data_IF_377345217530
#
_entry.id   IF_377345217530
#
_cell.length_a   1.000
_cell.length_b   1.000
_cell.length_c   1.000
_cell.angle_alpha   90.00
_cell.angle_beta   90.00
_cell.angle_gamma   90.00
#
_symmetry.space_group_name_H-M   'P 1'
#
loop_
_entity.id
_entity.type
_entity.pdbx_description
1 polymer ?
#
# COMPACT_ATOMS: atom_id res chain seq x y z
N UNK A 1 -2.54 -3.05 -24.87
CA UNK A 1 -2.82 -1.34 -23.94
C UNK A 1 -2.00 -0.91 -24.71
N UNK A 2 -0.43 -0.96 -25.68
CA UNK A 2 -0.28 0.07 -26.04
C UNK A 2 -1.41 0.78 -27.74
N UNK A 3 -2.28 -0.09 -28.14
CA UNK A 3 -2.71 0.90 -28.94
C UNK A 3 -3.83 1.81 -28.54
N UNK A 4 -4.07 1.83 -27.26
CA UNK A 4 -5.60 2.29 -26.23
C UNK A 4 -4.80 3.88 -25.92
N UNK A 5 -3.39 3.85 -25.17
CA UNK A 5 -3.05 4.57 -25.06
C UNK A 5 -2.45 5.78 -26.05
N UNK A 6 -1.73 4.80 -27.17
CA UNK A 6 -1.27 5.60 -28.68
C UNK A 6 -2.48 6.26 -29.10
N UNK A 7 -3.67 5.73 -28.97
CA UNK A 7 -4.89 6.27 -29.63
C UNK A 7 -5.59 7.53 -29.09
N UNK A 8 -5.68 7.58 -27.20
CA UNK A 8 -6.21 8.58 -26.76
C UNK A 8 -4.96 9.39 -26.05
N UNK A 9 -4.18 10.24 -26.63
CA UNK A 9 -3.13 10.92 -25.56
C UNK A 9 -3.45 12.06 -24.65
N UNK A 10 -5.03 12.29 -24.52
CA UNK A 10 -5.53 12.76 -23.76
C UNK A 10 -5.84 12.34 -22.25
N UNK A 11 -5.70 11.24 -21.99
CA UNK A 11 -6.18 10.22 -21.39
C UNK A 11 -5.48 10.55 -19.65
N UNK A 12 -6.01 11.16 -18.59
CA UNK A 12 -5.86 11.55 -17.69
C UNK A 12 -5.86 10.64 -16.51
N UNK A 13 -7.26 9.69 -16.57
CA UNK A 13 -7.52 8.74 -15.52
C UNK A 13 -7.31 7.45 -16.37
N UNK A 14 -6.44 6.31 -15.63
CA UNK A 14 -6.66 4.99 -16.24
C UNK A 14 -7.21 3.84 -14.64
N UNK A 15 -8.09 2.84 -15.26
CA UNK A 15 -8.13 2.09 -13.87
C UNK A 15 -8.31 0.64 -15.16
N UNK A 16 -7.28 -0.36 -14.16
CA UNK A 16 -7.32 -1.76 -14.92
C UNK A 16 -8.13 -2.10 -13.55
N UNK A 17 -9.08 -3.07 -13.50
CA UNK A 17 -9.37 -4.64 -13.35
C UNK A 17 -9.31 -6.06 -13.95
N UNK A 18 -8.53 -6.26 -13.17
CA UNK A 18 -7.94 -8.36 -13.53
C UNK A 18 -7.05 -8.14 -14.14
N UNK A 19 -6.26 -7.42 -14.70
CA UNK A 19 -5.64 -7.00 -16.10
C UNK A 19 -4.16 -8.16 -16.01
N UNK A 20 -4.62 -9.60 -15.80
CA UNK A 20 -4.01 -11.04 -15.61
C UNK A 20 -2.40 -11.05 -16.35
N UNK A 21 -2.99 -10.88 -17.92
CA UNK A 21 -2.38 -11.10 -18.78
C UNK A 21 -0.77 -10.54 -18.82
N UNK A 22 -1.15 -9.14 -17.79
CA UNK A 22 -0.15 -7.97 -18.62
C UNK A 22 0.86 -8.07 -17.68
N UNK A 23 1.89 -8.25 -18.20
CA UNK A 23 3.25 -8.52 -16.91
C UNK A 23 4.20 -6.98 -16.62
N UNK A 24 4.37 -5.84 -17.90
CA UNK A 24 4.64 -5.00 -17.69
C UNK A 24 3.82 -4.04 -17.96
N UNK A 25 3.48 -2.53 -17.50
CA UNK A 25 2.71 -1.27 -17.56
C UNK A 25 3.48 -0.28 -17.58
N UNK A 26 3.92 -0.03 -19.13
CA UNK A 26 4.46 0.90 -19.30
C UNK A 26 3.99 2.39 -19.74
N UNK A 27 3.91 3.24 -18.66
CA UNK A 27 3.24 4.45 -19.34
C UNK A 27 3.88 6.25 -19.35
N UNK A 28 5.40 5.48 -18.93
CA UNK A 28 6.61 6.48 -19.55
C UNK A 28 5.66 7.93 -20.95
N UNK A 29 5.25 6.99 -21.78
CA UNK A 29 5.37 7.58 -23.23
C UNK A 29 3.35 8.53 -22.78
N UNK A 30 2.92 8.26 -21.64
CA UNK A 30 1.58 8.81 -21.30
C UNK A 30 1.79 9.92 -20.27
N UNK A 31 1.99 11.12 -21.34
CA UNK A 31 2.57 12.54 -20.72
C UNK A 31 1.39 13.13 -19.53
N UNK A 32 -0.14 12.70 -19.88
CA UNK A 32 -1.33 13.51 -19.77
C UNK A 32 -1.67 12.68 -18.39
N UNK A 33 -1.20 11.63 -18.21
CA UNK A 33 -2.00 10.36 -17.49
C UNK A 33 -1.94 10.56 -15.79
N UNK A 34 -2.35 11.05 -14.94
CA UNK A 34 -2.20 11.68 -13.86
C UNK A 34 -2.73 10.38 -12.87
N UNK A 35 -3.74 9.74 -13.14
CA UNK A 35 -4.26 8.90 -12.00
C UNK A 35 -4.05 7.35 -12.77
N UNK A 36 -3.62 6.68 -11.90
CA UNK A 36 -3.46 5.01 -12.04
C UNK A 36 -4.08 4.00 -10.85
N UNK A 37 -5.06 3.51 -11.39
CA UNK A 37 -5.78 2.43 -10.31
C UNK A 37 -5.52 1.17 -10.75
N UNK A 38 -5.14 0.42 -10.06
CA UNK A 38 -4.93 -1.45 -10.82
C UNK A 38 -5.32 -1.83 -9.28
N UNK A 39 -6.33 -2.97 -10.17
CA UNK A 39 -6.85 -3.93 -9.12
C UNK A 39 -6.83 -5.05 -9.70
N UNK A 40 -6.17 -5.99 -8.87
CA UNK A 40 -5.77 -7.53 -9.73
C UNK A 40 -6.98 -8.50 -8.83
N UNK A 41 -7.22 -9.43 -9.65
CA UNK A 41 -8.12 -10.37 -8.83
C UNK A 41 -7.49 -11.22 -8.00
N UNK A 42 -8.10 -11.65 -7.26
CA UNK A 42 -7.52 -13.10 -6.22
C UNK A 42 -7.11 -14.23 -7.06
N UNK A 43 -8.25 -14.66 -8.15
CA UNK A 43 -8.15 -15.59 -8.99
C UNK A 43 -7.27 -16.11 -9.76
N UNK A 44 -6.50 -15.03 -10.16
CA UNK A 44 -5.40 -15.43 -11.54
C UNK A 44 -4.22 -15.28 -11.04
N UNK A 45 -3.42 -16.28 -11.20
CA UNK A 45 -1.72 -16.02 -10.78
C UNK A 45 -1.18 -14.98 -11.85
N UNK A 46 -1.70 -13.78 -12.45
CA UNK A 46 -0.78 -13.42 -13.52
C UNK A 46 -1.75 -11.87 -13.28
N UNK A 47 -0.35 -11.04 -13.63
CA UNK A 47 -0.70 -9.01 -13.32
C UNK A 47 0.52 -8.41 -13.22
N UNK A 48 0.27 -7.34 -13.78
CA UNK A 48 1.41 -6.71 -13.79
C UNK A 48 2.52 -6.66 -12.80
N UNK A 49 3.39 -7.52 -13.48
CA UNK A 49 4.50 -7.47 -11.93
C UNK A 49 5.27 -6.34 -12.47
N UNK A 50 5.20 -5.17 -12.91
CA UNK A 50 6.13 -3.99 -13.43
C UNK A 50 5.25 -2.78 -13.56
N UNK A 51 5.41 -1.61 -12.82
CA UNK A 51 4.83 -0.28 -13.52
C UNK A 51 5.69 0.91 -13.24
N UNK A 52 6.01 1.02 -14.77
CA UNK A 52 6.80 2.58 -15.07
C UNK A 52 5.74 3.74 -15.04
N UNK A 53 6.24 4.23 -14.64
CA UNK A 53 4.82 5.57 -14.76
C UNK A 53 5.74 6.66 -14.17
N UNK A 54 6.39 7.41 -14.85
CA UNK A 54 6.69 8.43 -13.97
C UNK A 54 5.98 9.94 -14.13
N UNK A 55 4.70 10.35 -14.39
CA UNK A 55 4.25 11.11 -14.64
C UNK A 55 3.06 11.00 -13.73
N UNK A 56 2.76 9.85 -13.22
CA UNK A 56 1.13 9.62 -12.13
C UNK A 56 1.45 10.35 -11.39
N UNK A 57 0.43 11.25 -11.01
CA UNK A 57 0.06 11.94 -9.24
C UNK A 57 -0.51 10.98 -8.24
N UNK A 58 -1.18 10.19 -9.03
CA UNK A 58 -1.95 9.21 -7.77
C UNK A 58 -1.55 7.48 -7.88
N UNK A 59 -1.89 7.42 -7.50
CA UNK A 59 -1.47 5.49 -7.26
C UNK A 59 -2.61 4.98 -6.84
N UNK A 60 -3.42 3.82 -7.50
CA UNK A 60 -4.04 3.19 -6.42
C UNK A 60 -3.84 1.68 -6.97
N UNK A 61 -3.10 0.79 -5.99
CA UNK A 61 -3.00 -0.41 -6.25
C UNK A 61 -3.16 -1.65 -5.19
N UNK A 62 -4.59 -2.34 -5.49
CA UNK A 62 -5.01 -3.40 -4.69
C UNK A 62 -4.52 -4.30 -5.35
N UNK A 63 -3.83 -4.65 -4.49
CA UNK A 63 -2.92 -6.05 -5.14
C UNK A 63 -3.04 -7.29 -4.48
N UNK A 64 -3.91 -8.50 -5.30
CA UNK A 64 -3.90 -9.94 -4.78
C UNK A 64 -2.78 -10.68 -4.29
N UNK A 65 -1.56 -10.12 -4.81
CA UNK A 65 -0.38 -10.75 -4.60
C UNK A 65 0.69 -10.12 -4.22
N UNK A 66 1.47 -9.90 -3.60
CA UNK A 66 2.99 -8.89 -3.09
C UNK A 66 3.43 -9.09 -4.64
N UNK A 67 3.34 -9.06 -5.62
CA UNK A 67 4.05 -9.03 -6.99
C UNK A 67 4.41 -7.78 -7.72
N UNK A 68 3.82 -7.29 -7.90
CA UNK A 68 3.86 -5.39 -8.41
C UNK A 68 5.06 -5.18 -7.52
N UNK A 69 6.08 -4.41 -8.67
CA UNK A 69 7.19 -4.04 -8.51
C UNK A 69 6.79 -2.37 -9.35
N UNK A 70 6.66 -1.34 -8.32
CA UNK A 70 6.92 -0.11 -8.72
C UNK A 70 8.38 0.28 -9.15
N UNK A 71 9.00 0.57 -10.49
CA UNK A 71 10.06 0.86 -11.36
C UNK A 71 10.04 2.69 -11.06
N UNK A 72 9.17 3.05 -11.71
CA UNK A 72 9.30 4.62 -11.88
C UNK A 72 8.33 5.12 -11.39
N UNK A 73 7.87 6.01 -10.50
CA UNK A 73 6.70 6.46 -10.29
C UNK A 73 7.42 7.78 -9.45
N UNK A 74 7.99 8.60 -10.35
CA UNK A 74 9.05 10.27 -9.71
C UNK A 74 8.37 11.07 -9.10
N UNK A 75 7.17 11.25 -10.20
CA UNK A 75 6.14 12.37 -9.91
C UNK A 75 4.54 12.06 -9.02
N UNK A 76 5.01 11.05 -8.20
CA UNK A 76 4.04 10.00 -7.62
C UNK A 76 4.06 11.11 -6.27
N UNK A 77 2.69 11.68 -5.97
CA UNK A 77 2.49 12.46 -4.52
C UNK A 77 1.27 12.11 -3.91
N UNK A 78 0.30 11.62 -4.24
CA UNK A 78 -0.35 10.39 -3.50
C UNK A 78 -0.26 8.81 -3.48
N UNK A 79 -0.52 8.12 -2.94
CA UNK A 79 -0.53 6.69 -3.22
C UNK A 79 -1.73 5.71 -2.04
N UNK A 80 -2.50 5.05 -2.79
CA UNK A 80 -3.30 3.94 -1.55
C UNK A 80 -2.84 2.88 -2.26
N UNK A 81 -2.17 1.96 -0.96
CA UNK A 81 -1.63 0.53 -1.46
C UNK A 81 -2.65 -0.18 -0.46
N UNK A 82 -3.12 -1.35 -0.76
CA UNK A 82 -3.74 -2.36 -0.02
C UNK A 82 -3.33 -3.78 -0.57
N UNK A 83 -3.75 -5.11 0.35
CA UNK A 83 -3.19 -6.22 -0.07
C UNK A 83 -4.93 -7.06 0.29
N UNK A 84 -5.42 -7.71 -0.95
CA UNK A 84 -6.47 -8.51 -0.89
C UNK A 84 -6.99 -9.82 -0.64
N UNK A 85 -5.49 -10.42 -0.30
CA UNK A 85 -5.66 -11.81 0.59
C UNK A 85 -5.66 -11.70 1.40
N UNK A 86 -6.70 -12.49 2.57
CA UNK A 86 -6.61 -12.80 3.33
C UNK A 86 -5.70 -13.64 3.68
N UNK A 87 -4.13 -13.11 4.25
CA UNK A 87 -3.48 -14.22 3.91
C UNK A 87 -3.25 -14.73 5.81
N UNK A 88 -3.31 -16.02 5.51
CA UNK A 88 -3.61 -17.08 6.60
C UNK A 88 -2.37 -16.39 7.67
N UNK A 89 -2.23 -16.47 8.84
CA UNK A 89 -1.07 -16.37 9.79
C UNK A 89 -0.11 -17.77 9.00
N UNK A 90 -0.21 -18.84 8.66
CA UNK A 90 0.16 -19.90 7.72
C UNK A 90 1.04 -19.03 6.13
N UNK A 91 0.36 -18.30 5.62
CA UNK A 91 1.12 -17.56 4.63
C UNK A 91 2.18 -16.70 4.57
N UNK A 92 1.43 -15.63 5.87
CA UNK A 92 2.05 -14.94 5.94
C UNK A 92 3.66 -15.55 6.79
N UNK A 93 3.62 -16.33 7.74
CA UNK A 93 5.16 -16.99 8.12
C UNK A 93 5.86 -17.95 7.05
N UNK A 94 5.25 -18.31 5.75
CA UNK A 94 5.40 -19.32 5.31
C UNK A 94 6.38 -18.07 3.63
N UNK A 95 5.82 -17.27 3.93
CA UNK A 95 6.46 -16.05 2.90
C UNK A 95 7.21 -14.43 3.31
N UNK A 96 7.33 -14.36 4.74
CA UNK A 96 7.72 -13.51 5.47
C UNK A 96 9.11 -12.58 4.54
N UNK A 97 10.06 -13.23 4.01
CA UNK A 97 11.25 -12.58 3.68
C UNK A 97 10.57 -12.25 2.23
N UNK A 98 9.40 -12.59 1.10
CA UNK A 98 9.11 -12.42 0.35
C UNK A 98 8.59 -10.61 0.50
N UNK A 99 7.63 -10.83 1.66
CA UNK A 99 6.96 -9.89 2.33
C UNK A 99 7.87 -8.30 2.38
N UNK A 100 8.17 -9.01 3.50
CA UNK A 100 9.39 -7.88 3.91
C UNK A 100 10.37 -7.42 2.49
N UNK A 101 11.06 -7.94 1.52
CA UNK A 101 11.78 -7.64 0.76
C UNK A 101 10.82 -6.39 -0.55
N UNK A 102 9.01 -7.24 -0.81
CA UNK A 102 8.05 -6.40 -1.37
C UNK A 102 7.82 -5.38 -0.55
N UNK A 103 7.50 -5.07 0.52
CA UNK A 103 7.00 -3.98 0.96
C UNK A 103 8.17 -2.97 1.23
N UNK A 104 9.22 -2.90 1.89
CA UNK A 104 10.40 -2.19 2.01
C UNK A 104 11.15 -1.25 0.07
N UNK A 105 10.84 -2.60 -0.43
CA UNK A 105 11.06 -1.68 -1.95
C UNK A 105 9.57 -0.99 -2.54
N UNK A 106 8.55 -1.20 -2.16
CA UNK A 106 7.56 -0.31 -2.12
C UNK A 106 7.61 1.15 -1.47
N UNK A 107 7.63 1.12 -0.52
CA UNK A 107 8.05 2.42 0.86
C UNK A 107 8.97 2.99 0.08
N UNK A 108 10.21 2.33 -0.68
CA UNK A 108 11.30 3.18 -1.26
C UNK A 108 10.68 4.34 -2.74
N UNK A 109 10.28 3.18 -3.04
CA UNK A 109 9.49 4.00 -4.15
C UNK A 109 8.50 4.95 -3.80
N UNK A 110 7.80 5.28 -2.30
CA UNK A 110 6.66 6.06 -2.32
C UNK A 110 7.23 7.07 -1.03
N UNK A 111 8.88 6.88 -0.70
CA UNK A 111 9.18 7.85 -0.01
C UNK A 111 9.16 9.53 0.17
N UNK A 112 9.02 9.97 -1.20
CA UNK A 112 8.87 11.26 -1.51
C UNK A 112 6.90 11.58 -1.71
N UNK A 113 6.40 10.89 -1.62
CA UNK A 113 4.61 10.87 -1.52
C UNK A 113 4.46 11.33 -0.67
N UNK A 114 3.47 12.76 -0.45
CA UNK A 114 3.08 13.64 0.40
C UNK A 114 1.74 13.05 1.26
N UNK A 115 0.97 12.06 0.14
CA UNK A 115 -0.03 11.22 1.30
C UNK A 115 -0.11 9.98 1.19
N UNK A 116 -0.15 9.22 2.05
CA UNK A 116 -0.52 7.86 1.72
C UNK A 116 -1.21 7.15 2.40
N UNK A 117 -2.00 5.83 1.85
CA UNK A 117 -3.01 5.35 2.55
C UNK A 117 -2.97 3.33 2.48
N UNK A 118 -2.89 2.87 3.72
CA UNK A 118 -2.46 1.84 3.60
C UNK A 118 -3.96 1.07 4.45
N UNK A 119 -4.17 0.02 3.38
CA UNK A 119 -5.23 -1.06 4.05
C UNK A 119 -4.38 -1.68 5.04
N UNK A 120 -5.49 -2.74 5.61
CA UNK A 120 -5.70 -3.65 6.67
C UNK A 120 -4.23 -4.69 6.73
N UNK A 121 -4.58 -4.93 5.39
CA UNK A 121 -3.34 -6.59 5.43
C UNK A 121 -2.12 -5.45 4.95
N UNK A 122 -2.11 -4.81 4.75
CA UNK A 122 -0.76 -3.77 4.11
C UNK A 122 -0.02 -3.54 5.48
N UNK A 123 -0.83 -2.73 6.44
CA UNK A 123 -0.91 -3.04 7.44
C UNK A 123 0.12 -3.88 8.85
N UNK A 124 -0.47 -5.08 8.90
CA UNK A 124 -0.50 -6.44 9.07
C UNK A 124 1.10 -6.61 8.54
N UNK A 125 1.47 -6.60 7.06
CA UNK A 125 2.59 -6.92 6.91
C UNK A 125 4.03 -5.76 7.74
N UNK A 126 3.84 -4.81 7.28
CA UNK A 126 4.36 -3.27 8.20
C UNK A 126 4.50 -4.13 9.62
N UNK A 127 3.76 -4.80 10.08
CA UNK A 127 4.08 -5.07 11.77
C UNK A 127 5.01 -6.55 11.77
N UNK A 128 4.84 -7.27 10.91
CA UNK A 128 5.66 -8.28 10.40
C UNK A 128 7.28 -7.60 10.06
N UNK A 129 7.17 -6.75 9.60
CA UNK A 129 8.77 -5.86 9.03
C UNK A 129 9.30 -5.86 10.33
N UNK A 130 8.07 -4.76 11.35
CA UNK A 130 8.97 -4.23 12.40
C UNK A 130 9.15 -5.41 14.02
N UNK A 131 8.48 -6.67 13.73
CA UNK A 131 8.46 -7.70 14.67
C UNK A 131 9.90 -7.80 14.09
N UNK A 132 10.14 -8.55 13.15
CA UNK A 132 11.63 -8.59 12.58
C UNK A 132 12.16 -8.02 12.49
N UNK A 133 12.56 -6.67 13.16
CA UNK A 133 13.79 -5.87 13.07
C UNK A 133 14.24 -5.50 12.08
N UNK A 134 13.48 -4.78 11.13
CA UNK A 134 14.22 -4.16 9.79
C UNK A 134 13.88 -2.98 9.88
N UNK A 135 14.80 -2.45 9.38
CA UNK A 135 14.30 -0.62 9.22
C UNK A 135 13.64 -0.36 8.20
N UNK A 136 12.60 0.54 8.26
CA UNK A 136 12.31 1.17 7.40
C UNK A 136 12.72 2.69 6.54
N UNK A 137 12.33 2.72 5.58
CA UNK A 137 12.95 4.11 4.87
C UNK A 137 12.24 5.41 5.28
N UNK A 138 12.75 6.38 5.75
CA UNK A 138 11.91 7.81 5.66
C UNK A 138 10.90 7.94 5.02
N UNK A 139 10.04 8.62 5.22
CA UNK A 139 8.86 9.02 3.93
C UNK A 139 8.79 10.52 4.62
N UNK A 140 8.65 10.90 3.86
CA UNK A 140 8.31 12.46 3.76
C UNK A 140 6.72 12.79 3.41
N UNK A 141 6.28 12.11 4.15
CA UNK A 141 4.36 12.20 4.40
C UNK A 141 3.49 12.59 5.13
N UNK A 142 3.14 13.57 4.47
CA UNK A 142 2.38 14.52 5.38
C UNK A 142 0.95 14.27 5.79
N UNK A 143 0.48 13.53 5.19
CA UNK A 143 -0.73 13.00 4.91
C UNK A 143 -1.19 10.84 5.26
N UNK A 144 -0.99 10.74 6.72
CA UNK A 144 -1.08 9.16 6.65
C UNK A 144 -2.68 8.84 7.03
N UNK A 145 -2.99 7.67 6.02
CA UNK A 145 -4.47 7.36 6.13
C UNK A 145 -4.62 5.78 6.63
N UNK A 146 -4.78 5.08 7.62
CA UNK A 146 -4.98 3.53 7.54
C UNK A 146 -6.77 3.40 7.38
N UNK A 147 -6.81 2.35 6.43
CA UNK A 147 -8.10 2.25 5.98
C UNK A 147 -8.04 0.86 6.53
N UNK A 148 -8.25 0.66 8.03
CA UNK A 148 -8.58 -0.54 8.69
C UNK A 148 -9.06 -0.40 9.89
N UNK A 149 -9.36 -1.63 10.73
CA UNK A 149 -9.33 -1.50 12.10
C UNK A 149 -8.67 -1.85 12.71
N UNK A 150 -7.75 -1.00 13.84
CA UNK A 150 -6.97 -1.03 14.44
C UNK A 150 -7.04 -2.38 15.79
N UNK A 151 -5.70 -3.40 15.34
CA UNK A 151 -6.22 -4.26 16.43
C UNK A 151 -4.95 -4.23 17.05
N UNK A 152 -4.20 -5.42 18.36
CA UNK A 152 -3.26 -5.06 18.80
C UNK A 152 -2.09 -5.70 17.87
N UNK A 153 -1.80 -6.62 16.75
CA UNK A 153 -0.98 -7.19 15.93
C UNK A 153 -0.23 -6.41 14.56
N UNK A 154 -1.64 -4.77 14.32
CA UNK A 154 -1.14 -4.15 13.58
C UNK A 154 -0.32 -2.20 14.56
N UNK A 155 -0.47 -2.83 15.80
CA UNK A 155 0.60 -1.59 16.07
C UNK A 155 2.03 -1.74 15.93
N UNK A 156 2.76 -2.56 16.15
CA UNK A 156 4.35 -2.04 15.75
C UNK A 156 4.65 -1.71 14.46
N UNK A 157 3.89 -1.95 13.58
CA UNK A 157 4.12 -1.69 12.14
C UNK A 157 3.88 -0.35 11.60
N UNK A 158 2.42 0.23 12.79
CA UNK A 158 2.05 1.77 12.73
C UNK A 158 3.06 2.81 13.35
N UNK A 159 3.03 1.99 14.45
CA UNK A 159 4.60 3.14 15.33
C UNK A 159 5.73 3.12 14.53
N UNK A 160 6.60 2.29 13.99
CA UNK A 160 7.26 2.44 13.07
C UNK A 160 7.04 2.88 11.90
N UNK A 161 6.26 2.85 11.22
CA UNK A 161 5.28 4.19 10.41
C UNK A 161 5.46 5.81 10.79
N UNK A 162 4.76 5.84 12.05
CA UNK A 162 4.68 7.31 12.60
C UNK A 162 6.45 7.75 13.20
N UNK A 163 7.34 6.85 13.61
CA UNK A 163 8.56 7.08 13.92
C UNK A 163 9.66 7.74 12.34
N UNK A 164 9.28 6.86 11.39
CA UNK A 164 9.76 7.00 10.00
C UNK A 164 9.21 7.99 9.17
N UNK A 165 8.15 8.92 9.88
CA UNK A 165 7.36 10.31 9.36
C UNK A 165 7.38 11.50 10.29
N UNK A 166 8.81 11.85 10.18
CA UNK A 166 8.70 13.26 10.97
C UNK A 166 8.06 14.48 10.83
N UNK A 167 7.61 14.23 9.68
CA UNK A 167 7.10 15.51 8.64
C UNK A 167 5.53 15.14 8.64
N UNK A 168 5.27 14.70 9.59
CA UNK A 168 3.61 14.09 9.36
C UNK A 168 2.45 15.12 9.78
N UNK A 169 1.83 15.63 9.47
CA UNK A 169 1.12 16.37 10.29
C UNK A 169 -0.51 16.09 10.10
N UNK A 170 -0.89 14.77 9.57
CA UNK A 170 -2.18 14.41 9.28
C UNK A 170 -1.95 12.67 9.43
N UNK A 171 -3.00 12.05 10.53
CA UNK A 171 -3.21 10.88 10.82
C UNK A 171 -4.68 10.48 10.88
N UNK A 172 -5.06 9.57 9.78
CA UNK A 172 -6.53 9.47 9.25
C UNK A 172 -6.73 8.15 10.00
N UNK A 173 -7.52 7.57 10.94
CA UNK A 173 -7.87 5.95 10.96
C UNK A 173 -9.13 5.81 10.70
N UNK A 174 -9.51 5.27 9.58
CA UNK A 174 -10.98 4.58 9.31
C UNK A 174 -11.23 2.89 9.22
N UNK A 175 -12.21 2.81 9.94
CA UNK A 175 -12.37 1.80 10.51
C UNK A 175 -13.28 0.95 9.35
N UNK A 176 -12.41 0.72 8.01
CA UNK A 176 -13.22 0.39 7.32
C UNK A 176 -12.89 -1.79 7.08
N UNK A 177 -14.29 -2.79 7.30
CA UNK A 177 -13.77 -3.86 7.33
C UNK A 177 -13.59 -4.08 5.67
N UNK A 178 -12.36 -4.91 5.66
CA UNK A 178 -12.02 -5.35 4.08
C UNK A 178 -13.31 -6.96 4.03
N UNK A 179 -14.31 -6.88 3.24
CA UNK A 179 -15.02 -7.74 3.01
C UNK A 179 -15.39 -9.41 3.05
N UNK A 180 -14.25 -9.69 3.65
CA UNK A 180 -13.58 -10.90 4.16
C UNK A 180 -12.89 -11.44 5.17
N UNK A 181 -13.27 -11.02 6.25
CA UNK A 181 -13.04 -11.12 7.70
C UNK A 181 -13.97 -11.67 8.76
N UNK A 182 -13.94 -12.62 8.35
CA UNK A 182 -15.39 -13.37 9.58
C UNK A 182 -15.22 -12.61 10.52
N UNK A 183 -16.30 -11.59 11.30
CA UNK A 183 -16.34 -10.84 12.30
C UNK A 183 -16.10 -11.59 13.71
N UNK A 184 -14.80 -11.69 14.21
CA UNK A 184 -14.98 -12.79 15.53
C UNK A 184 -13.66 -11.46 16.15
N UNK A 185 -14.78 -11.49 17.62
CA UNK A 185 -13.54 -10.55 18.60
C UNK A 185 -13.77 -8.75 18.47
N UNK A 186 -14.83 -8.68 19.72
CA UNK A 186 -14.87 -7.33 20.26
C UNK A 186 -13.42 -6.91 21.18
N UNK A 187 -12.56 -6.89 20.19
CA UNK A 187 -11.24 -5.97 21.03
C UNK A 187 -10.49 -4.72 20.18
N UNK A 188 -11.35 -4.01 19.10
CA UNK A 188 -11.06 -3.02 17.93
C UNK A 188 -11.13 -1.66 19.12
N UNK A 189 -11.98 -1.22 20.39
CA UNK A 189 -11.65 -0.28 21.00
C UNK A 189 -10.38 -0.40 22.27
N UNK A 190 -10.08 -1.43 22.44
CA UNK A 190 -8.67 -1.34 23.43
C UNK A 190 -7.24 -0.87 22.49
N UNK A 191 -7.19 -1.29 20.92
CA UNK A 191 -6.09 -1.74 20.10
C UNK A 191 -5.96 0.27 19.90
N UNK A 192 -7.30 0.84 19.41
CA UNK A 192 -7.18 2.24 19.38
C UNK A 192 -6.67 3.22 20.90
N UNK A 193 -7.25 2.64 21.95
CA UNK A 193 -6.66 3.07 23.25
C UNK A 193 -5.19 3.18 23.07
N UNK A 194 -4.78 1.72 22.80
CA UNK A 194 -2.89 1.82 23.36
C UNK A 194 -2.27 2.41 21.85
N UNK A 195 -2.97 2.66 20.93
CA UNK A 195 -2.41 3.75 19.50
C UNK A 195 -2.45 4.61 20.10
N UNK A 196 -3.34 5.36 20.67
CA UNK A 196 -3.84 6.97 21.32
C UNK A 196 -2.12 7.19 22.58
N UNK A 197 -2.42 6.12 23.34
CA UNK A 197 -1.66 6.35 24.56
C UNK A 197 -0.27 6.06 23.51
N UNK A 198 0.15 5.73 23.02
CA UNK A 198 1.50 5.59 22.01
C UNK A 198 1.89 6.83 21.46
N UNK A 199 0.89 7.19 20.59
CA UNK A 199 0.86 9.04 20.07
C UNK A 199 1.23 9.80 20.95
N UNK A 200 0.42 9.73 22.35
CA UNK A 200 0.83 10.54 23.02
C UNK A 200 1.95 10.95 24.33
N UNK A 201 2.57 9.51 24.48
CA UNK A 201 4.01 9.18 24.53
C UNK A 201 5.05 9.64 23.90
N UNK A 202 4.85 9.91 22.71
CA UNK A 202 5.92 9.80 21.64
C UNK A 202 6.32 11.03 20.88
N UNK A 203 5.29 11.68 20.84
CA UNK A 203 4.76 13.27 20.05
C UNK A 203 4.32 14.39 20.78
#
# INVERSE_FOLDING_TARGET
MARILSGCPVLENLTLYHCGKLKVLDLSKSLRLKTLAVDRNVMVPEGPTKIVAPHIHYLRLLDSRPSCTLVDVASLTEAKLDVCYALSTSFFKSKADFLEDMVLKMLEKLQNAEKLTFGGNFAKILSLVEIRGVSFPMLKVKSLILDTLIYQYVIPGIQRLLQNSPDLEKLIIRGRTCSTIPVYYHTTSFACYHLVKYIQEVF
#
